data_IF_737708911726
#
_entry.id   IF_737708911726
#
_cell.length_a   1.000
_cell.length_b   1.000
_cell.length_c   1.000
_cell.angle_alpha   90.00
_cell.angle_beta   90.00
_cell.angle_gamma   90.00
#
_symmetry.space_group_name_H-M   'P 1'
#
loop_
_entity.id
_entity.type
_entity.pdbx_description
1 polymer ?
#
# COMPACT_ATOMS: atom_id res chain seq x y z
N UNK A 1 25.57 -7.74 11.21
CA UNK A 1 24.38 -7.75 12.30
C UNK A 1 23.90 -5.86 12.63
N UNK A 2 22.92 -5.42 11.83
CA UNK A 2 22.56 -3.99 12.50
C UNK A 2 22.47 -4.00 14.28
N UNK A 3 23.55 -3.18 15.00
CA UNK A 3 23.13 -3.10 16.00
C UNK A 3 21.66 -2.41 16.78
N UNK A 4 20.64 -2.34 15.81
CA UNK A 4 19.62 -1.54 16.22
C UNK A 4 18.44 -2.62 15.43
N UNK A 5 18.80 -3.86 15.00
CA UNK A 5 17.83 -4.75 14.77
C UNK A 5 16.64 -5.12 16.02
N UNK A 6 17.09 -5.01 16.98
CA UNK A 6 15.62 -5.31 18.15
C UNK A 6 14.86 -4.56 18.18
N UNK A 7 15.14 -3.39 17.43
CA UNK A 7 13.78 -2.07 17.61
C UNK A 7 12.91 -2.35 16.72
N UNK A 8 11.66 -2.11 16.78
CA UNK A 8 10.64 -1.53 16.12
C UNK A 8 10.59 -0.38 15.18
N UNK A 9 10.15 -0.69 14.30
CA UNK A 9 9.73 0.90 13.16
C UNK A 9 9.80 2.14 14.32
N UNK A 10 8.80 2.19 15.30
CA UNK A 10 8.14 3.28 16.02
C UNK A 10 9.10 3.70 17.32
N UNK A 11 9.95 2.01 17.46
CA UNK A 11 10.92 2.23 18.69
C UNK A 11 12.66 2.83 18.62
N UNK A 12 12.81 2.85 16.99
CA UNK A 12 13.74 3.24 16.15
C UNK A 12 13.86 4.80 15.88
N UNK A 13 12.59 5.32 15.68
CA UNK A 13 12.28 6.33 15.20
C UNK A 13 12.04 7.08 16.90
N UNK A 14 11.75 6.68 17.78
CA UNK A 14 12.08 7.17 19.15
C UNK A 14 13.69 7.34 19.39
N UNK A 15 14.46 6.46 19.36
CA UNK A 15 15.63 5.92 19.55
C UNK A 15 16.30 7.37 19.26
N UNK A 16 16.00 7.29 17.73
CA UNK A 16 16.52 8.13 16.60
C UNK A 16 16.93 9.35 17.38
N UNK A 17 15.58 10.20 17.97
CA UNK A 17 15.34 11.42 18.22
C UNK A 17 16.11 11.99 19.30
N UNK A 18 16.49 10.60 20.63
CA UNK A 18 17.12 11.12 21.67
C UNK A 18 19.05 11.08 20.87
N UNK A 19 19.20 10.09 19.92
CA UNK A 19 20.70 9.98 19.63
C UNK A 19 20.49 11.85 18.99
N UNK A 20 19.91 12.10 18.44
CA UNK A 20 19.91 13.58 17.76
C UNK A 20 20.13 14.29 18.60
N UNK A 21 19.69 14.55 19.67
CA UNK A 21 19.10 15.30 20.71
C UNK A 21 21.14 14.98 22.00
N UNK A 22 21.43 14.02 21.86
CA UNK A 22 22.47 13.63 22.57
C UNK A 22 23.79 14.21 22.00
N UNK A 23 23.82 14.08 20.39
CA UNK A 23 24.69 13.68 19.35
C UNK A 23 25.40 15.30 18.92
N UNK A 24 23.38 16.41 18.95
CA UNK A 24 23.91 17.83 18.94
C UNK A 24 24.57 18.42 20.00
N UNK A 25 24.36 18.15 21.14
CA UNK A 25 25.21 18.32 22.34
C UNK A 25 26.47 18.07 22.72
N UNK A 26 26.50 16.99 21.89
CA UNK A 26 28.30 16.23 22.38
C UNK A 26 29.06 16.07 20.89
N UNK A 27 28.54 17.00 19.83
CA UNK A 27 28.86 16.87 18.75
C UNK A 27 30.68 17.67 18.78
N UNK A 28 30.76 18.63 19.21
CA UNK A 28 31.76 19.40 19.59
C UNK A 28 33.02 18.30 19.81
N UNK A 29 32.52 17.87 21.19
CA UNK A 29 33.62 16.91 21.63
C UNK A 29 33.65 15.72 21.04
N UNK A 30 32.73 15.13 20.22
CA UNK A 30 33.02 13.88 19.32
C UNK A 30 33.51 14.08 18.22
N UNK A 31 34.09 15.23 17.18
CA UNK A 31 33.98 16.18 16.41
C UNK A 31 35.68 16.67 16.68
N UNK A 32 36.22 16.40 17.66
CA UNK A 32 37.33 16.46 18.28
C UNK A 32 38.33 15.48 17.91
N UNK A 33 37.94 14.33 18.33
CA UNK A 33 38.49 12.49 18.14
C UNK A 33 38.15 12.08 17.04
N UNK A 34 36.78 12.26 15.92
CA UNK A 34 36.60 11.71 14.85
C UNK A 34 36.08 12.78 14.37
N UNK A 35 36.72 13.20 13.29
CA UNK A 35 36.62 13.99 11.54
C UNK A 35 35.25 14.20 11.10
N UNK A 36 35.10 13.15 10.90
CA UNK A 36 33.43 12.76 10.58
C UNK A 36 32.39 13.75 10.85
N UNK A 37 31.97 13.55 12.29
CA UNK A 37 31.29 14.08 12.80
C UNK A 37 31.10 15.63 12.46
N UNK A 38 31.09 16.03 11.59
CA UNK A 38 31.29 17.56 11.01
C UNK A 38 29.50 17.78 11.35
N UNK A 39 29.12 19.32 11.27
CA UNK A 39 28.15 19.77 11.41
C UNK A 39 27.09 19.43 9.92
N UNK A 40 27.45 19.02 8.87
CA UNK A 40 26.90 18.21 7.61
C UNK A 40 26.59 16.91 8.22
N UNK A 41 27.40 16.15 8.57
CA UNK A 41 26.76 14.69 9.28
C UNK A 41 25.64 14.93 10.09
N UNK A 42 25.78 15.69 10.96
CA UNK A 42 24.65 16.25 12.03
C UNK A 42 22.80 16.57 10.93
N UNK A 43 23.39 17.50 10.12
CA UNK A 43 22.14 17.90 8.81
C UNK A 43 22.03 16.44 8.61
N UNK A 44 22.89 16.33 7.83
CA UNK A 44 22.25 14.54 6.85
C UNK A 44 21.80 13.71 7.58
N UNK A 45 22.31 13.64 9.07
CA UNK A 45 21.19 12.74 10.22
C UNK A 45 19.97 13.12 10.58
N UNK A 46 19.68 14.76 10.78
CA UNK A 46 18.41 15.29 10.89
C UNK A 46 17.62 14.80 9.40
N UNK A 47 17.78 15.03 8.53
CA UNK A 47 17.15 14.70 7.47
C UNK A 47 16.82 13.12 7.36
N UNK A 48 17.65 12.33 7.59
CA UNK A 48 17.68 10.16 7.60
C UNK A 48 16.45 10.64 8.57
N UNK A 49 16.61 11.25 9.98
CA UNK A 49 15.26 10.65 11.14
C UNK A 49 14.22 11.69 10.36
N UNK A 50 13.92 12.73 9.79
CA UNK A 50 13.09 13.24 9.25
C UNK A 50 12.07 12.53 8.29
N UNK A 51 13.08 12.06 7.12
CA UNK A 51 12.52 11.11 6.11
C UNK A 51 11.79 10.00 7.01
N UNK A 52 12.84 9.17 7.70
CA UNK A 52 12.27 7.80 8.52
C UNK A 52 10.85 8.40 9.39
N UNK A 53 10.83 9.30 9.71
CA UNK A 53 9.77 9.74 10.85
C UNK A 53 8.30 9.60 9.62
N UNK A 54 8.47 11.02 8.35
CA UNK A 54 7.38 11.64 7.71
C UNK A 54 6.54 9.77 7.03
N UNK A 55 7.50 8.67 6.65
CA UNK A 55 7.28 7.58 5.90
C UNK A 55 5.92 7.39 6.36
N UNK A 56 5.14 7.31 5.50
CA UNK A 56 3.79 6.48 5.68
C UNK A 56 4.01 4.93 5.85
N UNK A 57 3.38 4.62 6.71
CA UNK A 57 3.39 3.46 7.40
C UNK A 57 3.07 2.70 5.90
N UNK A 58 3.61 1.30 5.58
CA UNK A 58 3.31 0.80 4.85
C UNK A 58 1.56 -0.10 5.24
N UNK A 59 1.43 0.11 6.27
CA UNK A 59 -0.40 -0.81 6.85
C UNK A 59 -1.18 -0.06 5.94
N UNK A 60 -1.05 1.39 6.11
CA UNK A 60 -1.78 2.35 5.24
C UNK A 60 -2.24 2.32 3.72
N UNK A 61 -0.89 1.76 3.00
CA UNK A 61 -0.90 1.37 1.45
C UNK A 61 -1.40 0.21 1.62
N UNK A 62 -0.95 -0.96 2.19
CA UNK A 62 -1.52 -1.89 2.12
C UNK A 62 -3.71 -1.83 2.64
N UNK A 63 -3.86 -1.28 3.41
CA UNK A 63 -5.29 -0.86 3.40
C UNK A 63 -6.56 -0.34 2.28
N UNK A 64 -5.56 0.74 2.25
CA UNK A 64 -5.61 1.22 0.42
C UNK A 64 -5.61 0.16 -0.48
N UNK A 65 -4.85 -0.57 -0.64
CA UNK A 65 -4.77 -1.35 -1.95
C UNK A 65 -5.93 -2.29 -1.46
N UNK A 66 -6.24 -2.96 -0.20
CA UNK A 66 -7.29 -4.17 0.21
C UNK A 66 -8.54 -3.50 -0.53
N UNK A 67 -8.94 -2.10 0.16
CA UNK A 67 -10.14 -1.67 -0.32
C UNK A 67 -10.22 -1.94 -1.49
N UNK A 68 -9.44 -0.73 -2.58
CA UNK A 68 -9.50 -1.21 -4.01
C UNK A 68 -10.09 -2.65 -4.54
N UNK A 69 -9.03 -3.65 -4.10
CA UNK A 69 -9.23 -4.92 -4.55
C UNK A 69 -11.00 -5.61 -4.18
N UNK A 70 -11.53 -5.17 -2.57
CA UNK A 70 -12.57 -5.35 -2.07
C UNK A 70 -13.42 -4.67 -3.43
N UNK A 71 -13.30 -3.37 -3.31
CA UNK A 71 -14.20 -2.74 -4.49
C UNK A 71 -14.47 -3.45 -6.28
N UNK A 72 -13.19 -3.93 -6.22
CA UNK A 72 -13.37 -4.70 -7.81
C UNK A 72 -13.67 -5.98 -7.55
N UNK A 73 -13.29 -6.55 -6.39
CA UNK A 73 -13.98 -7.87 -6.78
C UNK A 73 -15.74 -7.64 -6.57
N UNK A 74 -16.37 -6.76 -5.48
CA UNK A 74 -17.44 -6.46 -5.46
C UNK A 74 -18.78 -6.06 -6.83
N UNK A 75 -17.61 -5.35 -7.55
CA UNK A 75 -18.04 -4.86 -8.64
C UNK A 75 -18.15 -5.47 -9.70
N UNK A 76 -17.64 -6.64 -9.53
CA UNK A 76 -17.04 -7.57 -10.54
C UNK A 76 -18.48 -8.86 -10.56
N UNK A 77 -18.78 -8.94 -9.11
CA UNK A 77 -20.09 -9.48 -8.68
C UNK A 77 -21.17 -9.27 -8.54
N UNK A 78 -21.43 -8.31 -9.21
CA UNK A 78 -22.79 -7.47 -9.52
C UNK A 78 -23.05 -7.56 -10.37
N UNK A 79 -21.93 -7.81 -11.72
CA UNK A 79 -22.22 -7.96 -12.81
C UNK A 79 -23.62 -9.79 -13.23
N UNK A 80 -23.51 -10.30 -12.34
CA UNK A 80 -24.24 -11.56 -12.32
C UNK A 80 -25.47 -11.10 -12.66
N UNK A 81 -26.37 -10.68 -12.14
CA UNK A 81 -27.82 -10.68 -11.99
C UNK A 81 -28.39 -9.88 -13.55
N UNK A 82 -26.93 -8.60 -13.72
CA UNK A 82 -27.09 -8.00 -15.22
C UNK A 82 -26.72 -8.96 -16.47
N UNK A 83 -25.93 -9.33 -16.19
CA UNK A 83 -25.80 -11.07 -17.14
C UNK A 83 -26.99 -11.58 -17.26
N UNK A 84 -27.35 -12.08 -16.21
CA UNK A 84 -28.34 -12.90 -16.67
C UNK A 84 -29.90 -12.71 -16.62
N UNK A 85 -30.41 -11.27 -17.11
CA UNK A 85 -30.97 -10.30 -17.70
C UNK A 85 -30.95 -10.70 -18.59
N UNK A 86 -29.38 -10.11 -19.86
CA UNK A 86 -29.07 -10.29 -21.17
C UNK A 86 -28.77 -11.48 -21.45
N UNK A 87 -28.72 -12.28 -20.54
CA UNK A 87 -28.61 -13.46 -21.43
C UNK A 87 -30.42 -14.51 -22.10
N UNK A 88 -31.21 -13.53 -21.05
CA UNK A 88 -32.45 -14.03 -21.25
C UNK A 88 -33.22 -12.94 -22.51
N UNK A 89 -32.94 -12.01 -22.42
CA UNK A 89 -32.99 -10.96 -23.63
C UNK A 89 -32.44 -11.73 -25.02
N UNK A 90 -31.23 -12.32 -25.31
CA UNK A 90 -30.62 -13.28 -26.12
C UNK A 90 -31.36 -14.34 -26.40
N UNK A 91 -31.89 -15.27 -25.26
CA UNK A 91 -32.58 -16.24 -25.34
C UNK A 91 -33.86 -16.02 -26.06
N UNK A 92 -34.40 -14.76 -25.86
CA UNK A 92 -35.79 -14.90 -26.14
C UNK A 92 -35.64 -14.29 -28.02
N UNK A 93 -34.76 -13.41 -28.03
CA UNK A 93 -34.61 -13.36 -29.42
C UNK A 93 -33.74 -14.20 -30.66
N UNK A 94 -33.40 -15.30 -29.69
CA UNK A 94 -32.68 -16.47 -30.21
C UNK A 94 -34.07 -17.44 -30.83
N UNK A 95 -35.33 -17.30 -30.49
CA UNK A 95 -36.43 -17.85 -30.71
C UNK A 95 -37.01 -17.13 -32.19
N UNK A 96 -36.79 -16.40 -32.49
CA UNK A 96 -37.44 -15.05 -33.25
C UNK A 96 -36.66 -14.76 -34.53
N UNK A 97 -35.17 -14.57 -34.18
CA UNK A 97 -34.12 -14.35 -35.53
C UNK A 97 -33.25 -16.09 -35.86
N UNK A 98 -33.70 -16.25 -36.65
CA UNK A 98 -32.21 -17.29 -37.20
C UNK A 98 -30.91 -16.92 -37.29
N UNK A 99 -30.50 -16.00 -37.36
CA UNK A 99 -29.06 -15.33 -37.51
C UNK A 99 -28.71 -15.19 -36.05
N UNK A 100 -29.28 -14.96 -35.30
CA UNK A 100 -29.23 -14.59 -33.97
C UNK A 100 -28.61 -16.27 -33.41
N UNK A 101 -29.10 -17.61 -33.57
CA UNK A 101 -28.99 -18.83 -33.48
C UNK A 101 -27.85 -18.84 -33.54
N UNK A 102 -26.81 -18.65 -34.69
CA UNK A 102 -25.58 -18.89 -34.95
C UNK A 102 -24.39 -18.33 -34.05
N UNK A 103 -24.68 -17.56 -33.47
CA UNK A 103 -24.18 -16.39 -32.45
C UNK A 103 -23.86 -17.12 -31.83
N UNK A 104 -22.60 -16.58 -31.36
CA UNK A 104 -22.01 -17.52 -29.91
C UNK A 104 -21.31 -16.53 -28.80
N UNK A 105 -22.30 -16.13 -27.87
CA UNK A 105 -21.69 -14.73 -26.93
C UNK A 105 -21.30 -15.27 -26.14
N UNK A 106 -20.58 -14.76 -25.18
CA UNK A 106 -19.02 -14.95 -24.47
C UNK A 106 -19.73 -15.09 -22.74
N UNK A 107 -21.01 -15.15 -22.53
CA UNK A 107 -21.68 -15.65 -21.42
C UNK A 107 -20.98 -16.66 -20.35
N UNK A 108 -20.76 -17.29 -21.04
CA UNK A 108 -20.08 -18.98 -19.99
C UNK A 108 -18.67 -17.88 -19.48
N UNK A 109 -17.99 -17.68 -20.47
CA UNK A 109 -16.45 -16.87 -20.29
C UNK A 109 -16.19 -16.01 -19.64
N UNK A 110 -17.50 -14.89 -20.12
CA UNK A 110 -17.81 -13.90 -18.34
C UNK A 110 -17.92 -14.82 -17.72
N UNK A 111 -18.69 -15.56 -17.38
CA UNK A 111 -19.10 -16.34 -15.86
C UNK A 111 -17.62 -16.80 -14.76
N UNK A 112 -17.15 -17.64 -15.89
CA UNK A 112 -15.84 -18.20 -15.49
C UNK A 112 -14.48 -16.87 -14.89
N UNK A 113 -14.37 -16.29 -15.83
CA UNK A 113 -13.68 -14.84 -15.70
C UNK A 113 -14.45 -14.13 -13.73
N UNK A 114 -15.50 -14.12 -14.05
CA UNK A 114 -15.76 -13.72 -12.77
C UNK A 114 -15.55 -14.64 -11.51
N UNK A 115 -15.88 -15.89 -11.14
CA UNK A 115 -15.45 -16.81 -10.38
C UNK A 115 -14.17 -17.14 -10.28
N UNK A 116 -12.97 -17.35 -11.20
CA UNK A 116 -11.57 -17.13 -11.46
C UNK A 116 -11.11 -15.96 -10.63
N UNK A 117 -11.96 -14.53 -10.43
CA UNK A 117 -11.76 -13.21 -10.59
C UNK A 117 -10.41 -12.92 -11.56
N UNK A 118 -10.72 -13.67 -12.88
CA UNK A 118 -9.42 -12.93 -13.75
C UNK A 118 -10.44 -11.63 -14.12
N UNK A 119 -9.68 -10.25 -14.16
CA UNK A 119 -9.96 -9.78 -14.55
C UNK A 119 -9.93 -9.48 -16.00
N UNK A 120 -8.60 -9.35 -16.71
CA UNK A 120 -8.63 -9.46 -17.57
C UNK A 120 -9.40 -10.10 -18.99
N UNK A 121 -9.49 -11.48 -18.72
CA UNK A 121 -10.64 -12.17 -19.41
C UNK A 121 -12.32 -11.57 -19.06
N UNK A 122 -12.06 -10.93 -18.13
CA UNK A 122 -13.15 -10.39 -18.08
C UNK A 122 -13.39 -9.27 -18.53
N UNK A 123 -12.31 -8.42 -18.70
CA UNK A 123 -12.91 -7.34 -19.64
C UNK A 123 -13.30 -7.45 -21.04
N UNK A 124 -12.22 -8.38 -21.43
CA UNK A 124 -11.70 -8.93 -23.13
C UNK A 124 -13.87 -9.35 -23.43
N UNK A 125 -13.96 -10.37 -22.59
CA UNK A 125 -15.07 -11.15 -22.79
C UNK A 125 -16.20 -10.01 -22.81
N UNK A 126 -16.27 -9.25 -21.79
CA UNK A 126 -17.35 -7.98 -21.23
C UNK A 126 -17.19 -7.10 -22.56
N UNK A 127 -16.25 -6.42 -23.95
CA UNK A 127 -16.14 -5.66 -24.09
C UNK A 127 -16.62 -6.70 -25.65
N UNK A 128 -16.22 -8.18 -25.96
CA UNK A 128 -16.74 -8.71 -27.14
C UNK A 128 -18.07 -8.89 -27.15
N UNK A 129 -19.02 -9.14 -25.94
CA UNK A 129 -20.34 -8.99 -25.30
C UNK A 129 -20.83 -7.98 -25.99
N UNK A 130 -20.56 -6.49 -25.39
CA UNK A 130 -20.81 -5.58 -25.88
C UNK A 130 -20.85 -5.10 -27.34
N UNK A 131 -19.93 -5.62 -27.71
CA UNK A 131 -19.87 -4.81 -29.16
C UNK A 131 -21.11 -6.15 -29.95
N UNK A 132 -21.06 -7.56 -29.41
CA UNK A 132 -22.51 -8.34 -30.52
C UNK A 132 -23.34 -7.62 -29.97
N UNK A 133 -23.44 -7.19 -29.14
CA UNK A 133 -24.98 -6.51 -28.35
C UNK A 133 -25.63 -5.16 -29.29
N UNK A 134 -24.05 -4.14 -29.30
CA UNK A 134 -24.55 -3.60 -30.30
C UNK A 134 -25.11 -3.76 -31.87
N UNK A 135 -23.60 -5.04 -32.45
CA UNK A 135 -24.04 -5.58 -33.76
C UNK A 135 -25.82 -6.01 -33.80
N UNK A 136 -25.95 -6.65 -33.27
CA UNK A 136 -27.46 -6.75 -33.06
C UNK A 136 -28.48 -6.55 -32.10
N UNK A 137 -28.65 -5.31 -32.20
CA UNK A 137 -29.26 -4.18 -31.25
C UNK A 137 -30.50 -4.37 -31.98
N UNK A 138 -31.36 -4.39 -33.20
CA UNK A 138 -32.24 -4.16 -33.72
C UNK A 138 -33.35 -5.33 -32.75
N UNK A 139 -33.28 -7.01 -33.70
CA UNK A 139 -33.38 -7.77 -32.84
C UNK A 139 -33.74 -7.87 -31.25
N UNK A 140 -32.82 -7.75 -30.57
CA UNK A 140 -32.20 -7.06 -29.15
C UNK A 140 -33.61 -6.42 -28.55
N UNK A 141 -33.51 -5.48 -29.23
CA UNK A 141 -34.58 -4.30 -29.09
C UNK A 141 -36.09 -4.82 -28.91
N UNK A 142 -36.58 -5.81 -29.91
CA UNK A 142 -37.68 -6.59 -29.93
C UNK A 142 -38.12 -7.00 -28.81
N UNK A 143 -37.33 -7.67 -28.09
CA UNK A 143 -37.37 -7.99 -27.04
C UNK A 143 -37.31 -7.26 -25.75
N UNK A 144 -36.82 -5.96 -25.69
CA UNK A 144 -36.96 -5.32 -24.54
C UNK A 144 -35.43 -4.56 -24.21
N UNK A 145 -34.62 -5.56 -24.92
CA UNK A 145 -33.03 -4.65 -24.32
C UNK A 145 -33.20 -3.29 -24.64
N UNK A 146 -32.94 -2.37 -23.65
CA UNK A 146 -32.82 -0.86 -24.45
C UNK A 146 -31.75 -0.48 -24.40
N UNK A 147 -31.02 0.61 -25.69
CA UNK A 147 -29.92 1.11 -25.92
C UNK A 147 -28.90 2.00 -24.22
N UNK A 148 -30.24 1.94 -23.62
CA UNK A 148 -29.45 3.09 -22.08
C UNK A 148 -28.99 1.24 -21.25
N UNK A 149 -29.36 0.13 -21.53
CA UNK A 149 -28.84 -0.98 -20.84
C UNK A 149 -27.66 -1.36 -21.35
N UNK A 150 -28.19 -1.31 -22.61
CA UNK A 150 -26.42 -1.79 -23.72
C UNK A 150 -25.26 -0.37 -22.81
N UNK A 151 -25.73 0.64 -22.93
CA UNK A 151 -24.42 1.95 -22.55
C UNK A 151 -24.05 1.36 -20.87
N UNK A 152 -25.07 1.05 -19.92
CA UNK A 152 -25.24 0.98 -18.29
C UNK A 152 -23.90 -0.18 -18.22
N UNK A 153 -24.31 -1.38 -19.09
CA UNK A 153 -23.09 -2.38 -19.35
C UNK A 153 -21.59 -2.15 -19.39
N UNK A 154 -21.56 -1.14 -20.58
CA UNK A 154 -20.50 -0.93 -20.74
C UNK A 154 -19.74 0.51 -19.80
N UNK A 155 -20.66 1.35 -18.57
CA UNK A 155 -19.96 2.21 -18.02
C UNK A 155 -19.59 1.13 -16.88
N UNK A 156 -19.91 -0.54 -16.78
CA UNK A 156 -19.75 -0.90 -15.44
C UNK A 156 -18.59 -1.68 -16.34
N UNK A 157 -18.30 -2.22 -17.30
CA UNK A 157 -17.22 -2.28 -17.68
C UNK A 157 -16.02 -1.57 -17.53
N UNK A 158 -16.24 -0.60 -17.50
CA UNK A 158 -15.04 0.12 -17.57
C UNK A 158 -14.80 0.75 -16.36
N UNK A 159 -15.79 0.48 -15.31
CA UNK A 159 -15.02 1.40 -13.86
C UNK A 159 -14.63 0.29 -13.27
N UNK A 160 -14.63 -1.41 -14.08
CA UNK A 160 -13.99 -2.61 -13.85
C UNK A 160 -11.93 -2.28 -13.88
N UNK A 161 -12.33 -2.20 -15.57
CA UNK A 161 -11.35 -1.79 -15.79
C UNK A 161 -10.81 -0.65 -15.03
N UNK A 162 -10.98 0.06 -14.67
CA UNK A 162 -10.53 1.51 -13.89
C UNK A 162 -10.16 0.95 -12.66
N UNK A 163 -10.72 0.27 -11.94
CA UNK A 163 -10.56 -0.29 -10.49
C UNK A 163 -9.22 -1.05 -10.91
N UNK A 164 -9.25 -2.32 -11.49
CA UNK A 164 -8.01 -3.09 -12.07
C UNK A 164 -6.63 -2.54 -12.34
N UNK A 165 -6.64 -1.74 -13.05
CA UNK A 165 -5.81 0.00 -13.12
C UNK A 165 -5.07 0.67 -11.84
N UNK A 166 -5.93 0.57 -11.45
CA UNK A 166 -6.05 1.53 -10.01
C UNK A 166 -5.02 0.71 -9.00
N UNK A 167 -5.78 -0.60 -9.06
CA UNK A 167 -5.25 -1.72 -7.92
C UNK A 167 -3.43 -2.06 -8.05
N UNK A 168 -3.55 -2.34 -9.67
CA UNK A 168 -1.96 -2.08 -10.43
C UNK A 168 -0.98 -0.99 -9.76
N UNK A 169 -1.40 -0.14 -9.89
CA UNK A 169 -0.88 1.36 -9.77
C UNK A 169 -0.37 1.23 -7.67
N UNK A 170 -1.41 0.77 -7.03
CA UNK A 170 -1.24 0.78 -5.65
C UNK A 170 -0.73 -0.15 -5.64
N UNK A 171 -0.44 -1.69 -5.78
CA UNK A 171 0.37 -2.48 -5.64
C UNK A 171 2.02 -2.44 -6.22
N UNK A 172 2.14 -1.58 -7.30
CA UNK A 172 3.32 -1.09 -8.18
C UNK A 172 3.95 -0.28 -6.64
N UNK A 173 3.19 1.24 -6.65
CA UNK A 173 3.81 1.94 -5.09
C UNK A 173 3.69 1.58 -4.05
N UNK A 174 2.96 0.59 -3.81
CA UNK A 174 3.24 -0.05 -2.45
C UNK A 174 4.69 -0.84 -2.44
N UNK A 175 5.05 -1.37 -3.42
CA UNK A 175 6.17 -2.42 -3.41
C UNK A 175 7.22 -0.86 -3.62
N UNK A 176 7.24 -0.15 -3.95
CA UNK A 176 8.63 0.98 -4.59
C UNK A 176 8.77 1.81 -3.16
N UNK A 177 7.75 1.90 -2.18
CA UNK A 177 7.49 2.54 -1.15
C UNK A 177 8.11 1.60 -0.24
N UNK A 178 7.84 0.27 -0.34
CA UNK A 178 8.34 -0.41 0.78
C UNK A 178 9.73 -0.81 0.51
N UNK A 179 10.31 -0.43 -0.62
CA UNK A 179 11.96 -0.50 -0.74
C UNK A 179 12.40 0.61 -0.57
N UNK A 180 12.13 2.12 -0.99
CA UNK A 180 12.70 3.34 -0.44
C UNK A 180 12.55 3.36 1.36
N UNK A 181 11.39 2.85 1.73
CA UNK A 181 11.22 2.56 3.38
C UNK A 181 12.08 1.76 4.01
N UNK A 182 12.37 0.85 3.48
CA UNK A 182 13.37 -0.28 4.13
C UNK A 182 14.79 0.43 4.08
N UNK A 183 15.13 0.99 2.95
CA UNK A 183 16.87 1.85 2.45
C UNK A 183 16.76 3.05 3.55
N UNK A 184 15.72 4.25 3.53
CA UNK A 184 15.53 5.05 4.46
C UNK A 184 16.00 4.84 6.35
N UNK A 185 15.23 3.37 6.60
CA UNK A 185 15.45 3.03 7.82
C UNK A 185 17.18 2.22 8.31
N UNK A 186 17.10 1.65 7.21
CA UNK A 186 18.86 1.43 7.29
C UNK A 186 19.74 2.12 7.33
N UNK A 187 19.79 3.36 6.36
CA UNK A 187 20.66 4.68 6.61
C UNK A 187 20.39 5.31 7.61
N UNK A 188 19.31 5.20 7.87
CA UNK A 188 18.89 6.19 9.81
C UNK A 188 20.07 5.11 10.70
N UNK A 189 19.51 3.81 10.62
CA UNK A 189 19.68 2.97 11.65
C UNK A 189 21.78 2.88 11.69
N UNK A 190 22.09 2.79 10.12
CA UNK A 190 23.74 2.85 10.41
C UNK A 190 24.10 4.20 10.97
N UNK A 191 23.70 4.95 10.58
CA UNK A 191 24.26 6.31 11.04
C UNK A 191 23.86 6.42 12.71
N UNK A 192 22.92 5.86 13.18
CA UNK A 192 22.84 5.93 14.75
C UNK A 192 23.89 4.86 15.22
N UNK A 193 24.02 3.63 14.64
CA UNK A 193 24.98 2.61 15.10
C UNK A 193 26.69 3.62 15.03
N UNK A 194 27.26 4.57 13.68
CA UNK A 194 28.69 4.94 13.64
C UNK A 194 28.80 6.06 14.99
N UNK A 195 26.98 6.62 14.91
CA UNK A 195 27.22 7.92 16.60
C UNK A 195 27.57 7.17 18.06
N UNK A 196 26.55 5.83 17.90
CA UNK A 196 27.07 5.24 19.33
C UNK A 196 28.08 4.71 19.61
N UNK A 197 28.78 4.09 18.71
CA UNK A 197 29.61 3.47 18.64
C UNK A 197 30.76 4.24 19.19
N UNK A 198 30.56 5.68 18.70
CA UNK A 198 31.98 7.08 18.92
C UNK A 198 31.43 7.43 20.70
N UNK A 199 29.77 7.51 20.88
CA UNK A 199 29.39 8.03 22.02
C UNK A 199 30.05 7.05 22.79
N UNK A 200 30.01 5.83 22.71
CA UNK A 200 30.18 4.98 23.61
C UNK A 200 31.53 4.78 23.98
N UNK A 201 32.64 4.78 23.11
CA UNK A 201 34.32 4.81 23.25
C UNK A 201 34.37 6.13 24.00
N UNK A 202 33.61 7.78 23.88
CA UNK A 202 34.16 8.71 24.45
C UNK A 202 34.04 8.63 25.87
N UNK A 203 32.96 8.48 25.94
CA UNK A 203 32.03 8.70 27.44
C UNK A 203 32.10 7.22 28.14
N UNK A 204 32.98 6.04 27.71
CA UNK A 204 33.08 5.30 28.60
C UNK A 204 33.62 5.20 30.35
N UNK A 205 34.10 6.87 30.58
CA UNK A 205 34.38 6.74 32.17
C UNK A 205 33.24 7.79 32.43
N UNK A 206 32.10 7.94 31.84
CA UNK A 206 30.83 8.69 31.67
C UNK A 206 29.74 8.04 32.28
N UNK A 207 29.44 7.07 33.20
CA UNK A 207 28.54 6.11 33.37
C UNK A 207 27.03 6.79 32.45
N UNK A 208 26.63 8.66 32.75
CA UNK A 208 25.48 9.09 32.31
C UNK A 208 25.30 9.06 31.11
N UNK A 209 26.27 9.90 29.99
CA UNK A 209 26.85 10.27 28.97
C UNK A 209 26.43 8.78 28.04
N UNK A 210 27.36 7.76 28.59
CA UNK A 210 27.92 6.39 27.86
C UNK A 210 26.46 6.08 27.97
N UNK A 211 25.36 5.76 28.88
CA UNK A 211 23.95 5.33 28.72
C UNK A 211 23.26 5.60 27.55
N UNK A 212 23.47 7.41 27.48
CA UNK A 212 23.02 8.03 26.20
C UNK A 212 23.33 7.53 24.53
N UNK A 213 24.23 6.66 24.33
CA UNK A 213 24.70 6.32 23.49
C UNK A 213 24.72 4.72 23.15
N UNK A 214 24.32 4.21 24.50
CA UNK A 214 24.11 2.95 24.29
C UNK A 214 22.73 1.81 24.16
N UNK A 215 22.49 1.27 22.75
CA UNK A 215 21.25 0.52 22.04
C UNK A 215 20.61 -0.17 23.38
N UNK A 216 21.38 -0.54 24.17
CA UNK A 216 20.27 -1.74 24.82
C UNK A 216 19.60 -0.78 26.56
N UNK A 217 20.21 0.62 26.44
CA UNK A 217 19.85 1.73 27.34
C UNK A 217 18.56 2.58 26.72
N UNK A 218 18.75 2.57 25.82
CA UNK A 218 18.15 3.20 24.34
C UNK A 218 16.79 2.57 24.33
N UNK A 219 16.92 1.59 24.21
CA UNK A 219 15.61 0.42 23.91
C UNK A 219 14.75 0.50 25.53
N UNK A 220 15.83 0.46 26.68
CA UNK A 220 14.91 -0.02 27.82
C UNK A 220 14.03 1.83 27.90
N UNK A 221 14.80 2.68 27.74
CA UNK A 221 14.27 3.98 27.87
C UNK A 221 13.07 4.09 27.29
N UNK A 222 13.04 4.07 25.84
CA UNK A 222 12.20 3.97 24.63
C UNK A 222 11.32 3.40 25.16
N UNK A 223 11.09 1.54 25.68
CA UNK A 223 9.94 1.10 25.95
C UNK A 223 9.42 1.37 27.30
N UNK A 224 9.87 2.14 28.25
CA UNK A 224 9.60 2.46 29.69
C UNK A 224 8.75 4.00 29.16
N UNK A 225 9.02 4.91 28.20
CA UNK A 225 8.22 5.76 27.91
C UNK A 225 6.91 5.75 27.22
N UNK A 226 6.92 4.28 26.42
CA UNK A 226 5.79 4.12 25.08
C UNK A 226 4.71 3.58 26.36
N UNK A 227 5.16 2.65 27.47
CA UNK A 227 4.98 2.34 28.27
C UNK A 227 3.59 3.13 29.32
N UNK A 228 4.44 4.06 29.35
CA UNK A 228 3.50 5.35 30.53
C UNK A 228 2.70 6.10 29.63
N UNK A 229 3.41 6.61 28.23
CA UNK A 229 2.08 6.84 27.32
C UNK A 229 0.76 6.36 27.32
N UNK A 230 0.99 4.84 27.38
CA UNK A 230 -0.44 3.96 27.01
C UNK A 230 -1.07 4.07 27.93
N UNK A 231 -0.58 4.33 29.46
CA UNK A 231 -1.19 4.37 30.44
C UNK A 231 -2.18 5.40 30.64
N UNK A 232 -1.50 6.59 30.37
CA UNK A 232 -2.06 7.99 30.49
C UNK A 232 -3.21 8.22 29.94
N UNK A 233 -3.20 7.47 28.98
CA UNK A 233 -4.41 7.61 27.79
C UNK A 233 -5.82 6.38 27.59
N UNK A 234 -5.74 5.86 28.92
CA UNK A 234 -6.68 4.70 30.00
C UNK A 234 -7.14 4.88 30.92
N UNK A 235 -6.94 5.87 31.27
CA UNK A 235 -7.92 6.77 32.08
C UNK A 235 -9.01 7.48 31.79
N UNK A 236 -10.25 6.89 31.90
CA UNK A 236 -11.43 8.35 31.89
C UNK A 236 -11.27 9.04 32.57
N UNK A 237 -11.92 10.14 32.68
CA UNK A 237 -12.34 10.89 33.03
C UNK A 237 -14.23 10.48 33.12
#
# INVERSE_FOLDING_TARGET
MSTFSKFKQAELITAAGYIETSFTTDRAALAAEYSRFTQEYLSQYTAAYTLAKNLVSRKVKLADQKGTTAALHTKTKALKPTLKKIENYINFARQQDIELQSIIFPLSEIRTAINNHDVEDLVDNLSLLHNLLVQHKNPLAQEGLSETRIAELFDEMNGIFDLNQMQNVKMNTTNSATQANNEAYRQLSDMMTEICMAGKAEYKGNNAKYKEYNPSDLLKRVRQEMKNKTQDHSTPE
#
